data_IF_227657423143
#
_entry.id   IF_227657423143
#
_cell.length_a   1.000
_cell.length_b   1.000
_cell.length_c   1.000
_cell.angle_alpha   90.00
_cell.angle_beta   90.00
_cell.angle_gamma   90.00
#
_symmetry.space_group_name_H-M   'P 1'
#
loop_
_entity.id
_entity.type
_entity.pdbx_description
1 polymer ?
#
# COMPACT_ATOMS: atom_id res chain seq x y z
N UNK A 1 -9.40 -9.95 21.29
CA UNK A 1 -8.68 -9.34 20.55
C UNK A 1 -9.59 -8.72 19.56
N UNK A 2 -10.09 -7.75 19.15
CA UNK A 2 -11.02 -6.99 17.91
C UNK A 2 -10.13 -6.50 16.66
N UNK A 3 -10.22 -7.34 15.49
CA UNK A 3 -9.57 -7.26 14.71
C UNK A 3 -9.97 -6.51 13.44
N UNK A 4 -9.40 -5.28 13.45
CA UNK A 4 -9.66 -4.31 12.15
C UNK A 4 -9.27 -4.52 10.54
N UNK A 5 -10.12 -5.23 9.83
CA UNK A 5 -9.83 -5.05 8.15
C UNK A 5 -9.30 -3.96 7.91
N UNK A 6 -8.28 -3.80 6.93
CA UNK A 6 -8.19 -2.89 6.14
C UNK A 6 -7.67 -3.10 4.57
N UNK A 7 -8.58 -2.60 3.33
CA UNK A 7 -8.40 -3.44 1.99
C UNK A 7 -7.10 -2.64 1.05
N UNK A 8 -6.74 -3.57 0.73
CA UNK A 8 -5.03 -3.55 0.19
C UNK A 8 -5.17 -4.28 -1.08
N UNK A 9 -5.27 -3.15 -1.77
CA UNK A 9 -5.05 -3.43 -3.66
C UNK A 9 -4.13 -2.83 -4.22
N UNK A 10 -3.90 -3.55 -5.03
CA UNK A 10 -2.28 -3.78 -6.34
C UNK A 10 -3.21 -3.42 -7.18
N UNK A 11 -2.74 -2.56 -7.90
CA UNK A 11 -3.36 -1.93 -9.62
C UNK A 11 -2.38 -1.06 -10.48
N UNK A 12 -2.86 -1.72 -11.72
CA UNK A 12 -1.71 -0.79 -12.34
C UNK A 12 -1.98 0.74 -12.57
N UNK A 13 -1.04 1.67 -12.60
CA UNK A 13 -0.79 2.92 -12.75
C UNK A 13 -2.24 3.31 -13.88
N UNK A 14 -3.14 4.74 -13.55
CA UNK A 14 -3.95 4.64 -14.47
C UNK A 14 -3.18 5.57 -15.74
N UNK A 15 -2.19 6.10 -15.69
CA UNK A 15 -1.75 7.12 -16.82
C UNK A 15 -0.90 6.07 -17.56
N UNK A 16 0.15 5.23 -17.03
CA UNK A 16 0.91 4.25 -17.58
C UNK A 16 1.31 3.23 -16.50
N UNK A 17 0.31 2.28 -16.64
CA UNK A 17 0.33 1.05 -15.74
C UNK A 17 1.38 0.08 -16.01
N UNK A 18 1.77 -0.58 -15.34
CA UNK A 18 2.86 -2.07 -15.24
C UNK A 18 1.44 -3.48 -16.15
N UNK A 19 1.65 -4.15 -16.56
CA UNK A 19 1.57 -5.44 -17.01
C UNK A 19 0.52 -5.98 -15.99
N UNK A 20 -0.40 -6.70 -15.82
CA UNK A 20 -1.03 -7.32 -14.95
C UNK A 20 -0.27 -8.26 -14.65
N UNK A 21 0.81 -9.26 -14.84
CA UNK A 21 1.45 -9.84 -14.23
C UNK A 21 2.71 -9.22 -13.28
N UNK A 22 2.90 -8.28 -13.55
CA UNK A 22 4.21 -7.35 -13.04
C UNK A 22 3.87 -6.53 -11.56
N UNK A 23 1.94 -6.61 -11.53
CA UNK A 23 1.33 -5.85 -10.67
C UNK A 23 1.18 -6.98 -9.83
N UNK A 24 0.60 -8.53 -9.78
CA UNK A 24 0.82 -9.42 -9.29
C UNK A 24 1.90 -9.96 -8.82
N UNK A 25 3.26 -9.78 -9.46
CA UNK A 25 4.35 -10.02 -8.59
C UNK A 25 4.80 -9.28 -8.13
N UNK A 26 4.70 -7.77 -7.95
CA UNK A 26 4.93 -6.97 -7.20
C UNK A 26 3.84 -7.00 -5.80
N UNK A 27 2.96 -7.22 -5.63
CA UNK A 27 1.88 -7.83 -4.95
C UNK A 27 2.17 -8.77 -4.23
N UNK A 28 2.16 -9.77 -4.31
CA UNK A 28 3.04 -10.54 -3.43
C UNK A 28 4.07 -11.13 -3.44
N UNK A 29 5.28 -9.82 -3.57
CA UNK A 29 6.22 -9.86 -3.27
C UNK A 29 6.22 -8.73 -1.79
N UNK A 30 5.69 -7.83 -1.63
CA UNK A 30 5.46 -7.11 -0.49
C UNK A 30 4.18 -7.57 0.63
N UNK A 31 3.38 -8.70 0.26
CA UNK A 31 2.43 -9.19 1.20
C UNK A 31 2.95 -10.28 1.95
N UNK A 32 4.47 -10.97 1.00
CA UNK A 32 5.10 -12.02 1.73
C UNK A 32 5.88 -11.20 2.12
N UNK A 33 6.03 -10.28 2.18
CA UNK A 33 7.55 -9.24 3.17
C UNK A 33 6.66 -9.10 4.78
N UNK A 34 5.61 -8.21 4.69
CA UNK A 34 4.58 -7.79 5.32
C UNK A 34 3.94 -9.08 6.34
N UNK A 35 4.07 -10.07 5.55
CA UNK A 35 3.77 -11.19 6.12
C UNK A 35 4.85 -12.00 7.33
N UNK A 36 6.12 -11.96 6.40
CA UNK A 36 7.31 -12.40 7.12
C UNK A 36 7.85 -11.41 8.80
N UNK A 37 7.30 -10.11 8.49
CA UNK A 37 6.97 -9.34 9.47
C UNK A 37 5.83 -9.47 10.70
N UNK A 38 5.51 -10.67 10.61
CA UNK A 38 4.30 -10.83 11.70
C UNK A 38 3.00 -10.37 11.47
N UNK A 39 2.82 -9.43 10.03
CA UNK A 39 1.59 -8.92 9.86
C UNK A 39 0.11 -10.14 9.48
N UNK A 40 -0.63 -9.47 9.81
CA UNK A 40 -1.75 -10.59 9.14
C UNK A 40 -2.64 -10.25 8.07
N UNK A 41 -1.97 -10.81 6.67
CA UNK A 41 -2.80 -9.98 5.65
C UNK A 41 -3.41 -11.72 5.07
N UNK A 42 -4.40 -11.39 4.43
CA UNK A 42 -5.09 -12.44 3.88
C UNK A 42 -5.58 -12.27 2.29
N UNK A 43 -5.39 -13.25 1.54
CA UNK A 43 -5.89 -12.92 -0.40
C UNK A 43 -7.42 -12.82 -0.13
N UNK A 44 -7.88 -11.65 -0.92
CA UNK A 44 -9.54 -11.60 -0.78
C UNK A 44 -9.39 -12.12 -2.67
N UNK A 45 -10.13 -13.14 -2.62
CA UNK A 45 -10.83 -14.08 -4.19
C UNK A 45 -12.61 -13.03 -4.58
N UNK A 46 -11.85 -12.11 -5.11
CA UNK A 46 -13.37 -11.37 -5.66
C UNK A 46 -14.05 -12.54 -7.38
N UNK A 47 -13.31 -13.78 -7.23
CA UNK A 47 -13.58 -13.77 -9.03
C UNK A 47 -12.85 -13.74 -9.91
N UNK A 48 -11.79 -12.80 -9.35
CA UNK A 48 -10.95 -12.19 -11.19
C UNK A 48 -9.87 -13.42 -10.58
N UNK A 49 -9.13 -14.08 -12.05
CA UNK A 49 -7.96 -15.01 -12.06
C UNK A 49 -6.76 -13.89 -11.49
N UNK A 50 -6.44 -13.60 -9.92
CA UNK A 50 -5.45 -13.21 -9.66
C UNK A 50 -5.71 -12.74 -7.98
N UNK A 51 -4.97 -12.68 -7.15
CA UNK A 51 -5.04 -12.29 -5.92
C UNK A 51 -4.49 -10.48 -5.99
N UNK A 52 -4.83 -10.00 -6.45
CA UNK A 52 -4.68 -8.40 -6.35
C UNK A 52 -5.09 -7.61 -4.53
N UNK A 53 -5.97 -8.07 -4.52
CA UNK A 53 -6.88 -7.82 -3.42
C UNK A 53 -6.21 -8.76 -2.38
N UNK A 54 -6.00 -7.70 -1.31
CA UNK A 54 -5.69 -8.54 0.04
C UNK A 54 -6.75 -7.84 1.42
N UNK A 55 -6.56 -8.66 2.31
CA UNK A 55 -7.26 -8.11 3.72
C UNK A 55 -6.18 -7.86 4.76
N UNK A 56 -5.53 -6.63 5.19
CA UNK A 56 -4.24 -6.61 6.05
C UNK A 56 -5.32 -6.26 7.75
N UNK A 57 -5.08 -7.59 7.99
CA UNK A 57 -5.70 -7.49 9.66
C UNK A 57 -5.08 -6.69 10.52
N UNK A 58 -5.12 -5.53 11.37
CA UNK A 58 -4.84 -5.00 12.31
C UNK A 58 -5.31 -4.95 13.37
N UNK A 59 -4.48 -5.53 14.98
CA UNK A 59 -5.53 -5.61 15.99
C UNK A 59 -5.55 -4.12 16.75
N UNK A 60 -5.97 -3.66 17.01
CA UNK A 60 -6.58 -2.71 17.76
C UNK A 60 -6.74 -3.01 19.45
N UNK A 61 -6.10 -2.69 20.71
CA UNK A 61 -6.07 -2.82 21.53
C UNK A 61 -7.64 -2.53 22.49
N UNK A 62 -8.60 -1.55 21.59
CA UNK A 62 -9.68 -0.74 22.10
C UNK A 62 -10.88 -1.98 21.64
N UNK A 63 -11.31 -3.28 22.85
CA UNK A 63 -12.20 -4.10 22.42
C UNK A 63 -13.23 -3.29 22.09
N UNK A 64 -13.94 -2.28 22.47
CA UNK A 64 -15.34 -1.45 22.35
C UNK A 64 -15.55 -1.06 21.16
N UNK A 65 -15.08 -0.62 20.30
CA UNK A 65 -15.27 0.04 19.36
C UNK A 65 -14.52 -0.43 17.92
N UNK A 66 -15.27 -0.99 16.38
CA UNK A 66 -14.70 -1.32 15.41
C UNK A 66 -13.75 -0.16 14.60
N UNK A 67 -13.55 1.20 15.37
CA UNK A 67 -12.59 2.10 14.76
C UNK A 67 -10.87 2.15 15.28
N UNK A 68 -10.40 2.22 13.84
CA UNK A 68 -9.20 2.04 13.51
C UNK A 68 -8.05 3.45 14.09
N UNK A 69 -7.53 3.47 15.22
CA UNK A 69 -6.97 4.76 15.73
C UNK A 69 -5.79 5.27 14.79
N UNK A 70 -5.80 6.63 14.68
CA UNK A 70 -5.36 7.09 13.29
C UNK A 70 -3.55 6.95 13.46
N UNK A 71 -2.99 6.84 14.49
CA UNK A 71 -1.58 6.28 15.00
C UNK A 71 -1.36 5.04 14.32
N UNK A 72 -2.37 3.89 14.37
CA UNK A 72 -2.55 2.62 13.69
C UNK A 72 -2.68 2.74 12.41
N UNK A 73 -2.98 3.62 11.81
CA UNK A 73 -3.40 3.92 10.64
C UNK A 73 -2.04 4.29 10.00
N UNK A 74 -1.01 4.79 11.12
CA UNK A 74 0.04 5.71 10.24
C UNK A 74 0.83 4.75 10.44
N UNK A 75 1.27 3.84 11.26
CA UNK A 75 1.75 2.68 11.41
C UNK A 75 2.11 1.81 10.16
N UNK A 76 0.76 1.26 10.21
CA UNK A 76 0.24 0.35 9.12
C UNK A 76 0.71 1.07 7.58
N UNK A 77 0.72 2.15 7.59
CA UNK A 77 0.77 2.80 6.20
C UNK A 77 2.38 2.69 6.21
N UNK A 78 3.32 3.71 7.29
CA UNK A 78 4.79 3.39 7.09
C UNK A 78 5.33 2.05 6.96
N UNK A 79 4.55 1.15 7.44
CA UNK A 79 5.01 -0.53 7.06
C UNK A 79 5.22 -0.55 5.78
N UNK A 80 3.90 -0.51 5.19
CA UNK A 80 3.94 -0.59 3.58
C UNK A 80 4.63 0.64 2.68
N UNK A 81 5.46 1.46 2.85
CA UNK A 81 5.69 2.46 2.23
C UNK A 81 7.43 1.90 2.37
N UNK A 82 7.64 1.33 3.65
CA UNK A 82 9.25 0.58 4.01
C UNK A 82 9.21 -0.30 3.28
N UNK A 83 8.19 -1.36 3.01
CA UNK A 83 8.32 -2.04 1.26
C UNK A 83 8.73 -2.00 0.60
N UNK A 84 7.50 -1.17 0.07
CA UNK A 84 7.81 -0.24 -1.29
C UNK A 84 9.51 0.44 -1.33
N UNK A 85 10.04 1.15 -0.74
CA UNK A 85 11.51 1.64 -0.47
C UNK A 85 12.66 0.46 -1.01
N UNK A 86 11.68 -0.59 -0.09
CA UNK A 86 12.68 -1.90 0.20
C UNK A 86 12.89 -2.26 -1.28
N UNK A 87 11.91 -2.80 -2.05
CA UNK A 87 11.88 -2.99 -3.80
C UNK A 87 12.15 -1.91 -4.72
N UNK A 88 12.09 -0.63 -4.26
CA UNK A 88 12.50 0.38 -5.37
C UNK A 88 14.24 -0.05 -5.17
N UNK A 89 14.70 0.12 -3.84
CA UNK A 89 15.80 -0.07 -3.53
C UNK A 89 16.62 -1.51 -4.37
N UNK A 90 16.28 -2.23 -4.15
CA UNK A 90 16.72 -3.77 -4.38
C UNK A 90 16.74 -3.65 -6.27
N UNK A 91 16.10 -2.87 -6.90
CA UNK A 91 15.65 -3.11 -8.63
C UNK A 91 16.63 -1.56 -8.80
N UNK A 92 16.40 -0.67 -8.36
CA UNK A 92 17.23 0.56 -8.67
C UNK A 92 18.49 0.06 -9.32
N UNK A 93 19.29 -1.26 -8.26
CA UNK A 93 20.38 -1.72 -8.60
C UNK A 93 20.50 -2.50 -9.92
N UNK A 94 19.35 -2.51 -10.43
CA UNK A 94 19.34 -2.87 -11.68
C UNK A 94 18.28 -2.25 -12.67
N UNK A 95 18.91 -1.68 -13.55
CA UNK A 95 18.12 -0.17 -14.06
C UNK A 95 16.76 -0.98 -14.89
N UNK A 96 15.42 -0.54 -14.27
CA UNK A 96 14.49 -0.80 -15.27
C UNK A 96 13.13 -0.75 -13.89
N UNK A 97 13.49 -0.45 -12.55
CA UNK A 97 12.40 -0.69 -12.09
C UNK A 97 10.78 0.08 -12.27
N UNK A 98 9.71 -0.58 -12.34
CA UNK A 98 8.62 0.25 -12.38
C UNK A 98 8.36 1.30 -11.12
N UNK A 99 8.06 2.49 -11.49
CA UNK A 99 7.52 3.38 -10.62
C UNK A 99 6.42 2.91 -9.30
N UNK A 100 6.68 2.68 -8.22
CA UNK A 100 5.55 2.21 -7.42
C UNK A 100 4.52 3.38 -6.70
N UNK A 101 3.85 3.78 -6.00
CA UNK A 101 3.35 4.84 -5.75
C UNK A 101 1.80 4.00 -4.90
N UNK A 102 1.95 4.62 -3.51
CA UNK A 102 0.66 4.30 -2.46
C UNK A 102 -0.28 5.20 -2.67
N UNK A 103 -1.49 5.03 -2.59
CA UNK A 103 -2.54 5.96 -2.55
C UNK A 103 -3.65 5.46 -1.48
N UNK A 104 -3.52 6.41 -0.69
CA UNK A 104 -4.36 5.89 0.87
C UNK A 104 -5.95 6.61 0.35
N UNK A 105 -6.83 6.03 0.27
CA UNK A 105 -8.54 6.48 -0.07
C UNK A 105 -8.92 6.31 1.14
N UNK A 106 -9.73 7.30 1.47
CA UNK A 106 -10.89 7.67 3.23
C UNK A 106 -11.99 7.88 2.26
N UNK A 107 -12.89 7.45 2.08
CA UNK A 107 -14.53 7.65 2.05
C UNK A 107 -14.29 8.14 0.36
N UNK A 108 -14.53 9.54 -0.13
CA UNK A 108 -13.94 10.55 -1.54
C UNK A 108 -13.08 10.55 -2.05
N UNK A 109 -12.12 10.82 -0.73
CA UNK A 109 -11.02 11.41 -0.52
C UNK A 109 -9.46 10.58 -0.97
N UNK A 110 -8.92 10.59 -2.12
CA UNK A 110 -8.11 9.76 -2.62
C UNK A 110 -6.85 10.74 -2.49
N UNK A 111 -5.62 9.93 -1.82
CA UNK A 111 -4.61 11.06 -1.63
C UNK A 111 -3.12 10.09 -2.48
N UNK A 112 -2.15 10.45 -3.28
CA UNK A 112 -0.95 9.80 -3.18
C UNK A 112 -0.26 10.10 -2.35
N UNK A 113 0.38 9.40 -1.66
CA UNK A 113 1.85 9.43 -0.67
C UNK A 113 2.91 9.82 -0.97
N UNK A 114 3.68 11.41 -0.19
CA UNK A 114 4.85 11.49 -0.99
C UNK A 114 6.00 10.22 -0.57
N UNK A 115 6.78 9.80 -1.45
CA UNK A 115 7.15 8.73 -1.75
C UNK A 115 8.79 8.49 -0.17
N UNK A 116 8.88 9.91 0.09
CA UNK A 116 10.20 9.74 0.12
C UNK A 116 10.70 10.17 2.05
N UNK A 117 9.16 10.58 2.65
CA UNK A 117 9.71 10.44 4.62
C UNK A 117 7.88 10.02 5.37
N UNK A 118 8.42 9.11 5.85
CA UNK A 118 7.36 8.82 7.07
C UNK A 118 7.00 9.84 8.24
N UNK A 119 7.59 10.69 8.57
CA UNK A 119 7.08 12.26 8.69
C UNK A 119 6.53 13.04 8.25
N UNK A 120 6.91 13.22 6.68
CA UNK A 120 5.83 13.89 5.95
C UNK A 120 4.61 13.53 5.53
N UNK A 121 4.78 11.94 5.82
CA UNK A 121 3.10 10.75 6.05
C UNK A 121 2.86 11.36 6.91
N UNK A 122 3.09 10.90 8.12
CA UNK A 122 2.32 11.56 9.37
C UNK A 122 1.85 12.88 9.41
N UNK A 123 2.57 13.96 8.90
CA UNK A 123 2.31 15.38 9.35
C UNK A 123 0.96 15.49 7.90
N UNK A 124 1.18 14.76 6.81
CA UNK A 124 0.07 14.52 6.40
C UNK A 124 -1.11 14.02 6.49
N UNK A 125 -1.52 12.97 7.23
CA UNK A 125 -2.34 12.11 7.49
C UNK A 125 -3.06 12.63 8.92
N UNK A 126 -2.05 14.04 9.24
CA UNK A 126 -2.95 14.80 10.36
C UNK A 126 -2.95 15.93 10.06
N UNK A 127 -2.78 16.49 8.64
CA UNK A 127 -2.84 17.74 8.59
C UNK A 127 -4.08 17.41 7.56
N UNK A 128 -5.00 16.36 7.25
CA UNK A 128 -6.13 15.82 6.52
C UNK A 128 -6.68 15.94 7.69
N UNK A 129 -8.08 16.28 7.88
CA UNK A 129 -9.01 16.38 8.94
C UNK A 129 -9.52 14.70 8.52
N UNK A 130 -9.01 14.02 8.98
CA UNK A 130 -9.43 12.44 9.86
C UNK A 130 -9.60 12.76 10.63
N UNK A 131 -11.19 11.60 10.65
CA UNK A 131 -11.63 11.47 12.09
C UNK A 131 -10.54 10.77 12.91
N UNK A 132 -10.58 10.77 14.12
CA UNK A 132 -9.44 10.09 15.14
C UNK A 132 -10.80 9.48 16.24
N UNK A 133 -11.38 8.40 16.31
CA UNK A 133 -10.78 7.22 15.27
C UNK A 133 -11.24 7.13 13.62
N UNK A 134 -11.33 5.96 12.92
CA UNK A 134 -11.38 6.39 11.42
C UNK A 134 -11.99 5.08 11.59
N UNK A 135 -13.29 5.20 10.54
CA UNK A 135 -14.07 4.00 10.37
C UNK A 135 -13.60 3.29 8.80
N UNK A 136 -12.97 1.91 9.84
CA UNK A 136 -12.40 1.09 8.82
C UNK A 136 -13.05 0.65 7.55
N UNK A 137 -14.12 0.54 7.36
CA UNK A 137 -15.02 0.08 6.06
C UNK A 137 -14.63 1.41 5.55
N UNK A 138 -14.72 2.52 5.67
CA UNK A 138 -14.30 3.30 4.41
C UNK A 138 -12.89 3.94 3.98
N UNK A 139 -11.97 2.99 4.81
CA UNK A 139 -10.60 2.88 4.43
C UNK A 139 -10.00 2.32 3.14
N UNK A 140 -9.17 2.53 1.82
CA UNK A 140 -8.76 1.38 1.26
C UNK A 140 -7.44 1.91 1.03
N UNK A 141 -6.49 1.17 0.61
CA UNK A 141 -4.79 1.78 0.59
C UNK A 141 -4.76 0.92 -1.13
N UNK A 142 -3.93 1.79 -2.17
CA UNK A 142 -4.34 1.48 -3.09
C UNK A 142 -2.42 1.23 -3.40
N UNK A 143 -1.85 0.22 -4.02
CA UNK A 143 -0.58 0.35 -4.43
C UNK A 143 -0.34 0.02 -5.87
N UNK A 144 -0.52 1.48 -6.32
CA UNK A 144 -0.12 1.77 -8.05
C UNK A 144 1.18 1.18 -8.61
N UNK A 145 1.40 0.50 -9.28
CA UNK A 145 2.34 0.01 -10.10
C UNK A 145 2.30 0.82 -11.61
N UNK A 146 3.42 1.41 -11.99
CA UNK A 146 3.61 2.25 -13.13
C UNK A 146 4.28 1.17 -13.92
N UNK A 147 4.96 1.91 -15.54
CA UNK A 147 5.66 0.92 -16.33
C UNK A 147 6.77 0.75 -16.06
N UNK A 148 7.86 -0.15 -16.29
CA UNK A 148 9.41 -0.42 -16.05
C UNK A 148 9.57 0.96 -17.25
N UNK A 149 10.93 1.71 -16.56
CA UNK A 149 11.15 2.59 -17.51
C UNK A 149 11.44 2.05 -18.86
N UNK A 150 11.98 2.21 -20.13
CA UNK A 150 12.78 1.85 -20.80
C UNK A 150 13.96 1.68 -20.69
N UNK A 151 15.12 0.61 -20.77
CA UNK A 151 16.49 1.00 -20.61
C UNK A 151 16.94 1.85 -21.86
N UNK A 152 17.95 2.99 -21.32
CA UNK A 152 18.73 3.91 -21.76
C UNK A 152 19.54 3.32 -23.02
N UNK A 153 19.45 3.73 -24.10
CA UNK A 153 19.99 3.25 -25.17
C UNK A 153 21.09 3.91 -25.40
N UNK A 154 22.63 3.10 -24.93
CA UNK A 154 23.62 3.77 -25.12
C UNK A 154 23.12 3.79 -26.62
N UNK A 155 23.39 5.16 -27.40
CA UNK A 155 24.15 5.67 -28.80
C UNK A 155 23.53 6.54 -28.97
N UNK A 156 24.18 7.55 -28.95
CA UNK A 156 25.00 8.67 -29.56
C UNK A 156 26.32 9.70 -29.73
#
# INVERSE_FOLDING_TARGET
MSNITIELAFQPSPQNGASPAVVDAIGRQIVSNLMRQNQHITPVYDGARGGSLYQWLVETAQAAQPLLPLATLALTVAQLLNEVRKLKRETDRSAGSPPVVVVVSYSDHARVLPPDSDQALLEQLLSETLPDPIEPASLRIEVQVGAPSPPTLPWK
#
